data_IF_048148042310
#
_entry.id   IF_048148042310
#
_cell.length_a   1.000
_cell.length_b   1.000
_cell.length_c   1.000
_cell.angle_alpha   90.00
_cell.angle_beta   90.00
_cell.angle_gamma   90.00
#
_symmetry.space_group_name_H-M   'P 1'
#
loop_
_entity.id
_entity.type
_entity.pdbx_description
1 polymer ?
#
# COMPACT_ATOMS: atom_id res chain seq x y z
N UNK A 1 -22.43 -16.28 26.26
CA UNK A 1 -21.82 -16.18 24.94
C UNK A 1 -22.16 -14.88 24.30
N UNK A 2 -20.91 -13.95 24.42
CA UNK A 2 -21.18 -12.57 23.69
C UNK A 2 -21.05 -12.46 22.55
N UNK A 3 -22.48 -12.49 21.42
CA UNK A 3 -22.07 -12.61 20.37
C UNK A 3 -21.52 -11.55 19.89
N UNK A 4 -19.92 -11.92 19.10
CA UNK A 4 -19.51 -10.78 18.71
C UNK A 4 -20.38 -10.08 17.48
N UNK A 5 -20.73 -8.60 17.94
CA UNK A 5 -21.15 -7.92 16.43
C UNK A 5 -20.26 -7.68 15.80
N UNK A 6 -20.01 -8.32 14.71
CA UNK A 6 -19.14 -8.41 13.57
C UNK A 6 -19.88 -7.20 12.57
N UNK A 7 -18.72 -6.44 13.26
CA UNK A 7 -19.41 -4.97 12.48
C UNK A 7 -19.41 -5.49 10.58
N UNK A 8 -20.49 -4.97 10.36
CA UNK A 8 -21.05 -4.93 8.92
C UNK A 8 -20.14 -4.43 8.27
N UNK A 9 -19.05 -3.78 7.70
CA UNK A 9 -18.25 -2.83 7.57
C UNK A 9 -18.72 -2.86 5.96
N UNK A 10 -19.49 -1.55 5.73
CA UNK A 10 -19.68 -1.42 4.52
C UNK A 10 -19.49 -1.82 3.40
N UNK A 11 -20.21 -2.25 2.30
CA UNK A 11 -19.56 -3.20 1.19
C UNK A 11 -19.05 -2.61 0.25
N UNK A 12 -19.54 -0.87 0.25
CA UNK A 12 -18.72 -0.03 -0.75
C UNK A 12 -17.54 0.29 -0.18
N UNK A 13 -16.84 0.43 1.15
CA UNK A 13 -16.28 1.00 1.89
C UNK A 13 -14.83 -0.58 1.78
N UNK A 14 -15.44 -1.67 1.56
CA UNK A 14 -14.70 -3.35 1.50
C UNK A 14 -13.91 -3.01 0.38
N UNK A 15 -14.89 -2.78 -1.00
CA UNK A 15 -14.78 -2.28 -2.16
C UNK A 15 -13.91 -1.42 -2.38
N UNK A 16 -13.61 -0.12 -1.86
CA UNK A 16 -12.64 0.72 -2.03
C UNK A 16 -11.20 0.28 -1.66
N UNK A 17 -11.78 -0.40 -0.21
CA UNK A 17 -10.27 -0.94 0.08
C UNK A 17 -9.61 -1.84 -0.72
N UNK A 18 -10.78 -2.53 -0.93
CA UNK A 18 -9.48 -3.51 -2.12
C UNK A 18 -9.23 -3.07 -3.38
N UNK A 19 -9.67 -2.02 -3.33
CA UNK A 19 -9.24 -1.17 -5.20
C UNK A 19 -8.00 -0.50 -4.69
N UNK A 20 -7.72 0.26 -4.01
CA UNK A 20 -6.74 0.75 -3.25
C UNK A 20 -5.54 -0.02 -2.88
N UNK A 21 -5.97 -0.79 -2.40
CA UNK A 21 -4.97 -2.09 -1.99
C UNK A 21 -4.88 -2.87 -3.21
N UNK A 22 -4.64 -2.60 -4.71
CA UNK A 22 -4.55 -3.62 -5.51
C UNK A 22 -4.07 -2.13 -6.56
N UNK A 23 -4.10 -1.06 -6.49
CA UNK A 23 -3.16 -0.15 -6.70
C UNK A 23 -2.19 0.38 -6.11
N UNK A 24 -1.49 0.11 -4.78
CA UNK A 24 -0.77 0.13 -3.63
C UNK A 24 0.53 -0.97 -4.44
N UNK A 25 -0.21 -2.48 -4.66
CA UNK A 25 0.25 -3.28 -4.87
C UNK A 25 0.94 -3.45 -6.44
N UNK A 26 0.34 -2.59 -7.52
CA UNK A 26 1.26 -2.32 -8.79
C UNK A 26 2.19 -1.39 -8.43
N UNK A 27 1.86 -0.18 -7.78
CA UNK A 27 3.09 0.40 -7.59
C UNK A 27 4.30 0.14 -6.58
N UNK A 28 4.12 -0.64 -5.66
CA UNK A 28 4.96 -1.54 -5.41
C UNK A 28 5.74 -2.31 -6.14
N UNK A 29 5.02 -3.35 -7.03
CA UNK A 29 5.63 -4.15 -7.90
C UNK A 29 6.78 -2.96 -9.08
N UNK A 30 6.07 -1.80 -9.21
CA UNK A 30 6.88 -1.12 -10.25
C UNK A 30 7.92 -0.72 -9.21
N UNK A 31 7.98 -0.13 -7.96
CA UNK A 31 9.25 0.62 -7.71
C UNK A 31 10.48 -0.40 -7.32
N UNK A 32 9.88 -1.88 -7.12
CA UNK A 32 11.08 -3.24 -7.60
C UNK A 32 11.50 -3.73 -8.51
N UNK A 33 10.65 -3.41 -9.72
CA UNK A 33 11.13 -3.46 -11.12
C UNK A 33 12.34 -2.22 -11.32
N UNK A 34 11.93 -1.21 -11.12
CA UNK A 34 13.11 0.03 -11.05
C UNK A 34 13.84 0.46 -10.71
N UNK A 35 14.40 -0.61 -9.55
CA UNK A 35 15.21 -0.26 -8.75
C UNK A 35 16.58 -1.27 -9.74
N UNK A 36 15.82 -2.10 -10.79
CA UNK A 36 17.04 -2.99 -11.32
C UNK A 36 17.31 -1.92 -13.10
N UNK A 37 15.97 -1.16 -13.26
CA UNK A 37 16.25 -0.27 -14.61
C UNK A 37 17.51 0.67 -14.40
N UNK A 38 18.17 0.85 -13.40
CA UNK A 38 18.70 2.37 -13.43
C UNK A 38 20.58 1.50 -12.56
N UNK A 39 21.11 1.62 -13.88
CA UNK A 39 22.65 0.82 -13.54
C UNK A 39 23.26 1.77 -12.79
N UNK A 40 23.49 2.73 -12.25
CA UNK A 40 23.97 3.30 -11.60
C UNK A 40 22.51 4.70 -10.63
N UNK A 41 21.98 3.97 -9.42
CA UNK A 41 21.03 4.83 -9.23
C UNK A 41 21.99 5.68 -7.96
N UNK A 42 21.45 7.68 -8.22
CA UNK A 42 21.93 8.20 -7.66
C UNK A 42 21.01 8.24 -5.76
N UNK A 43 22.09 8.49 -4.83
CA UNK A 43 20.81 8.49 -3.71
C UNK A 43 20.04 9.29 -3.74
N UNK A 44 19.41 10.26 -4.65
CA UNK A 44 18.35 10.96 -4.29
C UNK A 44 17.34 9.83 -5.32
N UNK A 45 17.51 9.20 -6.59
CA UNK A 45 16.60 8.47 -6.64
C UNK A 45 16.28 7.31 -5.35
N UNK A 46 17.47 6.51 -4.82
CA UNK A 46 17.01 5.63 -3.98
C UNK A 46 16.07 6.39 -2.53
N UNK A 47 16.42 7.37 -2.16
CA UNK A 47 15.32 8.27 -1.55
C UNK A 47 13.98 8.22 -2.00
N UNK A 48 14.12 8.47 -3.22
CA UNK A 48 12.79 8.79 -3.91
C UNK A 48 12.08 6.90 -3.56
N UNK A 49 12.73 6.16 -4.57
CA UNK A 49 11.94 4.49 -3.83
C UNK A 49 11.75 4.47 -3.27
N UNK A 50 12.31 4.37 -1.87
CA UNK A 50 12.35 4.28 -0.72
C UNK A 50 10.87 5.06 0.11
N UNK A 51 11.54 5.97 -0.46
CA UNK A 51 10.30 6.81 0.31
C UNK A 51 8.82 6.82 -0.32
N UNK A 52 8.57 6.34 -1.36
CA UNK A 52 7.47 5.98 -2.35
C UNK A 52 7.35 4.51 -1.55
N UNK A 53 7.94 3.77 -1.63
CA UNK A 53 7.63 2.34 -0.90
C UNK A 53 7.05 2.35 0.27
N UNK A 54 7.55 2.82 1.06
CA UNK A 54 7.23 3.15 2.30
C UNK A 54 5.95 3.81 2.90
N UNK A 55 5.74 5.18 1.87
CA UNK A 55 4.72 5.70 1.77
C UNK A 55 3.08 4.69 1.62
N UNK A 56 3.27 3.72 0.39
CA UNK A 56 2.53 2.79 -0.01
C UNK A 56 1.99 1.56 1.01
N UNK A 57 3.17 1.41 1.94
CA UNK A 57 3.29 0.11 3.08
C UNK A 57 1.93 0.74 4.09
N UNK A 58 3.12 2.09 4.31
CA UNK A 58 1.55 3.21 5.05
C UNK A 58 0.37 3.09 5.17
N UNK A 59 -0.14 3.33 4.02
CA UNK A 59 -1.15 3.64 3.66
C UNK A 59 -2.09 2.36 3.53
N UNK A 60 -1.31 0.99 2.95
CA UNK A 60 -1.97 0.05 2.93
C UNK A 60 -2.21 -0.48 4.91
N UNK A 61 -1.75 -0.08 5.86
CA UNK A 61 -1.77 -0.39 7.07
C UNK A 61 -2.59 0.52 7.35
N UNK A 62 -3.08 1.65 7.66
CA UNK A 62 -4.01 2.77 7.52
C UNK A 62 -5.26 2.37 7.38
N UNK A 63 -5.04 1.45 5.82
CA UNK A 63 -7.02 1.06 5.14
C UNK A 63 -7.02 -0.61 5.85
N UNK A 64 -5.93 -0.79 6.83
CA UNK A 64 -6.75 -2.18 7.73
C UNK A 64 -7.03 -1.73 9.19
N UNK A 65 -6.45 -0.76 9.22
CA UNK A 65 -6.99 0.08 10.73
C UNK A 65 -7.25 1.39 10.74
N UNK A 66 -8.47 1.99 10.24
CA UNK A 66 -8.55 3.18 9.82
C UNK A 66 -8.88 3.78 11.48
N UNK A 67 -8.14 4.68 11.71
CA UNK A 67 -8.04 5.42 13.08
C UNK A 67 -9.39 6.33 12.92
#
# INVERSE_FOLDING_TARGET
MTGEETENIDPVFNKLRHDINNQLSNIQLCLEELKYEVAEPTDDYRFYVETIATSCKRIGELLQNPQ
#
